data_IF_936354706657
#
_entry.id   IF_936354706657
#
_cell.length_a   1.000
_cell.length_b   1.000
_cell.length_c   1.000
_cell.angle_alpha   90.00
_cell.angle_beta   90.00
_cell.angle_gamma   90.00
#
_symmetry.space_group_name_H-M   'P 1'
#
loop_
_entity.id
_entity.type
_entity.pdbx_description
1 polymer ?
#
# COMPACT_ATOMS: atom_id res chain seq x y z
N UNK A 1 1.52 8.20 5.51
CA UNK A 1 1.80 9.69 4.58
C UNK A 1 2.74 9.43 2.91
N UNK A 2 2.07 9.25 2.14
CA UNK A 2 2.90 9.68 0.48
C UNK A 2 3.25 11.35 0.53
N UNK A 3 4.63 11.15 0.23
CA UNK A 3 4.76 12.78 0.46
C UNK A 3 5.92 12.83 -1.33
N UNK A 4 5.10 13.68 -2.19
CA UNK A 4 6.04 14.21 -3.56
C UNK A 4 7.15 14.96 -2.72
N UNK A 5 8.37 14.09 -3.05
CA UNK A 5 9.88 15.28 -2.54
C UNK A 5 10.33 15.81 -4.04
N UNK A 6 10.02 15.37 -4.89
CA UNK A 6 10.40 15.76 -6.41
C UNK A 6 10.16 17.27 -6.63
N UNK A 7 10.29 17.47 -7.96
CA UNK A 7 10.03 19.09 -8.54
C UNK A 7 8.82 18.98 -9.67
N UNK A 8 8.55 17.25 -9.78
CA UNK A 8 7.47 17.17 -10.86
C UNK A 8 6.54 16.45 -10.05
N UNK A 9 4.97 17.13 -10.57
CA UNK A 9 3.45 16.35 -10.38
C UNK A 9 4.07 14.62 -10.66
N UNK A 10 3.23 14.03 -9.87
CA UNK A 10 3.42 12.69 -9.81
C UNK A 10 1.86 12.24 -9.72
N UNK A 11 1.35 11.35 -11.15
CA UNK A 11 0.39 10.79 -10.88
C UNK A 11 0.23 8.99 -10.56
N UNK A 12 -0.31 8.95 -9.40
CA UNK A 12 -0.10 7.59 -8.57
C UNK A 12 -1.98 6.65 -8.87
N UNK A 13 -1.67 5.34 -9.12
CA UNK A 13 -2.92 5.05 -8.66
C UNK A 13 -3.73 5.31 -7.25
N UNK A 14 -4.79 5.79 -7.35
CA UNK A 14 -5.70 6.13 -6.24
C UNK A 14 -6.30 4.92 -5.29
N UNK A 15 -5.09 5.33 -3.68
CA UNK A 15 -5.43 4.19 -2.71
C UNK A 15 -7.11 3.83 -2.41
N UNK A 16 -7.28 2.78 -2.52
CA UNK A 16 -8.97 2.75 -2.59
C UNK A 16 -9.50 2.35 -3.80
N UNK A 17 -9.12 2.48 -5.02
CA UNK A 17 -9.24 1.85 -6.00
C UNK A 17 -8.66 0.59 -6.21
N UNK A 18 -9.28 -0.07 -7.07
CA UNK A 18 -8.51 -1.84 -7.37
C UNK A 18 -7.50 -1.75 -7.74
N UNK A 19 -6.90 -0.63 -8.82
CA UNK A 19 -5.68 -0.42 -9.62
C UNK A 19 -4.60 0.06 -8.18
N UNK A 20 -4.97 0.50 -7.53
CA UNK A 20 -4.23 1.35 -6.11
C UNK A 20 -3.76 0.38 -5.31
N UNK A 21 -4.91 -0.27 -4.96
CA UNK A 21 -4.30 -1.41 -3.68
C UNK A 21 -3.99 -2.32 -4.50
N UNK A 22 -4.28 -3.00 -5.35
CA UNK A 22 -2.87 -3.94 -5.97
C UNK A 22 -1.54 -3.56 -6.17
N UNK A 23 -1.29 -2.19 -6.13
CA UNK A 23 -0.07 -1.65 -5.43
C UNK A 23 0.28 -1.54 -4.48
N UNK A 24 -0.14 -1.64 -2.93
CA UNK A 24 -0.03 -1.97 -1.84
C UNK A 24 0.25 -2.97 -1.48
N UNK A 25 1.75 -3.52 -0.43
CA UNK A 25 1.67 -4.72 0.17
C UNK A 25 2.30 -4.53 1.28
N UNK A 26 1.90 -5.18 2.73
CA UNK A 26 2.46 -4.94 4.19
C UNK A 26 3.65 -6.00 4.00
N UNK A 27 4.63 -5.85 4.27
CA UNK A 27 5.67 -7.00 4.90
C UNK A 27 5.37 -7.00 6.90
N UNK A 28 5.22 -7.83 7.16
CA UNK A 28 5.45 -8.56 8.75
C UNK A 28 6.59 -9.28 8.65
N UNK A 29 7.40 -8.88 9.69
CA UNK A 29 8.38 -9.52 9.70
C UNK A 29 8.77 -10.31 11.65
N UNK A 30 8.26 -11.12 11.49
CA UNK A 30 8.25 -12.02 13.25
C UNK A 30 9.10 -13.20 13.25
N UNK A 31 9.59 -13.42 14.49
CA UNK A 31 10.22 -14.49 14.41
C UNK A 31 11.18 -14.97 13.70
N UNK A 32 11.82 -14.23 12.60
CA UNK A 32 12.34 -14.83 11.87
C UNK A 32 11.95 -15.08 10.46
N UNK A 33 10.78 -15.55 10.00
CA UNK A 33 9.62 -15.43 9.45
C UNK A 33 9.28 -14.38 8.72
N UNK A 34 9.18 -13.79 7.38
CA UNK A 34 8.36 -12.90 6.77
C UNK A 34 6.87 -13.28 6.17
N UNK A 35 6.33 -12.42 5.95
CA UNK A 35 4.78 -12.81 5.63
C UNK A 35 4.51 -11.46 4.99
N UNK A 36 4.10 -11.73 3.74
CA UNK A 36 3.18 -10.64 3.12
C UNK A 36 2.19 -10.40 3.58
N UNK A 37 1.06 -9.24 3.61
CA UNK A 37 -0.02 -8.89 3.40
C UNK A 37 -0.47 -8.35 2.37
N UNK A 38 -1.48 -8.54 1.64
CA UNK A 38 -2.49 -7.97 -0.01
C UNK A 38 -3.38 -7.28 0.72
N UNK A 39 -4.21 -6.25 0.04
CA UNK A 39 -5.35 -5.78 0.21
C UNK A 39 -5.77 -6.77 -0.65
N UNK A 40 -6.68 -7.36 0.00
CA UNK A 40 -8.54 -8.04 -0.83
C UNK A 40 -8.98 -6.46 -2.57
N UNK A 41 -9.19 -7.29 -3.21
CA UNK A 41 -10.17 -6.69 -4.44
C UNK A 41 -10.87 -5.66 -3.56
N UNK A 42 -10.99 -4.39 -3.38
CA UNK A 42 -12.62 -3.58 -2.65
C UNK A 42 -13.25 -4.04 -4.28
N UNK A 43 -14.71 -3.86 -4.09
CA UNK A 43 -15.65 -3.34 -5.24
C UNK A 43 -15.25 -1.79 -5.46
N UNK A 44 -15.15 -1.10 -6.49
CA UNK A 44 -14.86 0.01 -6.90
C UNK A 44 -16.33 0.86 -6.39
N UNK A 45 -15.31 1.48 -5.30
CA UNK A 45 -16.27 2.58 -5.02
C UNK A 45 -17.01 3.31 -6.07
N UNK A 46 -18.18 3.93 -5.78
CA UNK A 46 -18.60 5.13 -7.03
C UNK A 46 -18.14 6.66 -6.42
N UNK A 47 -17.44 6.83 -7.17
CA UNK A 47 -16.71 8.37 -7.75
C UNK A 47 -15.07 8.04 -6.95
N UNK A 48 -14.25 7.21 -6.76
CA UNK A 48 -12.92 7.41 -6.34
C UNK A 48 -11.97 7.51 -7.84
N UNK A 49 -11.69 8.48 -7.97
CA UNK A 49 -10.98 8.56 -9.22
C UNK A 49 -9.51 7.66 -9.55
N UNK A 50 -9.60 7.16 -10.87
CA UNK A 50 -8.82 5.93 -10.89
C UNK A 50 -7.12 6.59 -10.58
N UNK A 51 -6.79 7.72 -10.65
CA UNK A 51 -5.65 8.23 -10.71
C UNK A 51 -5.70 9.66 -9.46
N UNK A 52 -4.68 9.65 -8.98
CA UNK A 52 -4.52 10.81 -8.19
C UNK A 52 -3.42 11.52 -8.29
N UNK A 53 -3.28 12.61 -8.48
CA UNK A 53 -1.59 13.41 -8.67
C UNK A 53 -1.56 14.30 -7.44
N UNK A 54 0.00 13.81 -7.09
CA UNK A 54 0.62 14.65 -5.71
C UNK A 54 1.47 16.21 -6.45
N UNK A 55 1.22 16.92 -6.22
CA UNK A 55 1.86 17.76 -6.19
C UNK A 55 3.34 18.15 -5.68
N UNK A 56 4.32 18.85 -6.10
CA UNK A 56 5.81 19.40 -5.58
C UNK A 56 5.53 19.57 -4.46
N UNK A 57 6.01 18.77 -2.86
CA UNK A 57 5.93 19.24 -1.89
C UNK A 57 4.65 18.65 -0.99
N UNK A 58 3.33 18.39 -1.90
CA UNK A 58 2.39 18.17 -1.00
C UNK A 58 2.83 16.98 -0.46
N UNK A 59 1.55 16.28 0.56
CA UNK A 59 1.21 14.85 0.45
C UNK A 59 -0.24 14.22 0.35
N UNK A 60 0.00 12.96 0.55
CA UNK A 60 -1.34 12.15 0.05
C UNK A 60 -1.53 11.47 1.42
N UNK A 61 -2.36 11.52 2.37
CA UNK A 61 -2.64 10.66 3.33
C UNK A 61 -3.58 9.33 2.95
N UNK A 62 -2.95 7.92 3.54
CA UNK A 62 -3.18 7.09 2.91
C UNK A 62 -3.49 6.35 4.06
N UNK A 63 -4.88 5.64 4.22
CA UNK A 63 -5.40 4.58 5.42
C UNK A 63 -6.00 3.43 5.15
N UNK A 64 -5.51 2.38 5.47
CA UNK A 64 -5.76 0.97 5.32
C UNK A 64 -5.89 0.47 6.75
N UNK A 65 -6.72 -0.52 6.60
CA UNK A 65 -7.46 -1.65 7.80
C UNK A 65 -6.35 -3.01 6.95
N UNK A 66 -5.44 -3.07 8.06
CA UNK A 66 -4.74 -4.23 7.62
C UNK A 66 -5.83 -5.76 8.06
N UNK A 67 -6.70 -5.53 8.59
CA UNK A 67 -6.83 -6.90 9.30
C UNK A 67 -8.26 -7.41 8.29
N UNK A 68 -8.13 -6.31 7.25
CA UNK A 68 -8.82 -6.51 6.19
C UNK A 68 -8.20 -7.67 4.95
N UNK A 69 -7.16 -7.16 5.08
CA UNK A 69 -5.88 -8.10 4.09
C UNK A 69 -5.79 -9.45 4.23
N UNK A 70 -5.81 -10.31 3.04
CA UNK A 70 -5.14 -11.92 3.51
C UNK A 70 -3.70 -11.89 3.49
N UNK A 71 -2.98 -12.57 3.99
CA UNK A 71 -1.97 -13.52 4.34
C UNK A 71 -1.73 -14.58 3.51
N UNK A 72 -0.57 -15.05 3.05
CA UNK A 72 -0.41 -16.01 2.30
C UNK A 72 -0.14 -17.38 2.99
N UNK A 73 0.34 -16.70 4.49
CA UNK A 73 0.66 -17.65 5.54
C UNK A 73 0.12 -17.15 7.15
N UNK A 74 -0.28 -18.18 7.50
CA UNK A 74 -0.67 -17.76 9.13
C UNK A 74 0.06 -16.16 9.41
N UNK A 75 0.06 -15.34 10.12
CA UNK A 75 0.22 -14.39 11.09
C UNK A 75 0.70 -15.33 12.09
N UNK A 76 2.30 -15.53 12.78
CA UNK A 76 2.55 -15.67 13.99
C UNK A 76 2.29 -14.81 15.48
N UNK A 77 1.54 -14.91 16.72
CA UNK A 77 1.45 -14.12 17.06
C UNK A 77 3.11 -14.00 17.98
N UNK A 78 3.05 -12.41 18.60
CA UNK A 78 4.30 -12.00 19.08
C UNK A 78 4.96 -10.36 18.33
N UNK A 79 5.77 -10.07 19.19
CA UNK A 79 6.23 -8.94 18.00
C UNK A 79 6.52 -9.44 17.32
N UNK A 80 6.51 -8.06 16.15
CA UNK A 80 6.72 -8.22 14.72
C UNK A 80 7.62 -6.66 14.26
N UNK A 81 7.70 -6.38 13.01
CA UNK A 81 7.95 -4.95 12.37
C UNK A 81 7.18 -5.42 11.25
N UNK A 82 6.34 -4.10 11.00
CA UNK A 82 5.84 -3.68 9.79
C UNK A 82 6.43 -2.64 8.82
N UNK A 83 6.78 -3.01 7.51
CA UNK A 83 6.81 -2.52 6.23
C UNK A 83 5.70 -2.09 5.66
N UNK A 84 5.21 -1.31 4.96
CA UNK A 84 4.41 -0.80 4.23
C UNK A 84 4.88 -0.73 2.85
N UNK A 85 4.70 -1.16 1.71
CA UNK A 85 5.37 -0.93 0.36
C UNK A 85 4.48 -0.82 -0.89
N UNK A 86 4.47 0.43 -1.20
CA UNK A 86 3.66 0.67 -2.47
C UNK A 86 4.85 0.41 -4.13
N UNK A 87 4.65 -0.38 -4.51
CA UNK A 87 5.21 -0.87 -5.89
C UNK A 87 4.42 -0.34 -7.01
N UNK A 88 4.83 0.25 -7.88
CA UNK A 88 4.11 0.00 -9.38
C UNK A 88 5.31 -0.23 -10.08
N UNK A 89 5.12 -1.17 -10.89
CA UNK A 89 5.82 -2.39 -11.53
C UNK A 89 5.55 -2.14 -13.42
N UNK A 90 4.73 -1.64 -13.62
CA UNK A 90 3.87 -1.90 -14.92
C UNK A 90 3.48 -0.31 -15.21
N UNK A 91 4.22 0.68 -16.15
CA UNK A 91 3.54 1.49 -16.98
C UNK A 91 2.58 1.40 -17.53
N UNK A 92 1.11 1.16 -17.10
CA UNK A 92 -0.29 0.43 -17.22
C UNK A 92 -0.36 1.88 -18.58
N UNK A 93 -0.17 1.97 -19.72
CA UNK A 93 -0.16 2.62 -20.64
C UNK A 93 -1.12 2.31 -21.28
N UNK A 94 -2.41 2.89 -20.94
CA UNK A 94 -3.77 2.75 -21.66
C UNK A 94 -5.03 3.99 -21.34
N UNK A 95 -5.96 3.78 -21.03
CA UNK A 95 -7.16 4.74 -21.04
C UNK A 95 -7.06 6.18 -19.84
N UNK A 96 -5.72 5.57 -19.09
CA UNK A 96 -6.02 6.67 -17.85
C UNK A 96 -4.95 7.38 -17.85
N UNK A 97 -3.89 7.41 -18.42
CA UNK A 97 -2.61 8.03 -18.60
C UNK A 97 -1.41 7.76 -18.11
N UNK A 98 -0.06 8.30 -18.04
CA UNK A 98 1.10 7.74 -17.60
C UNK A 98 1.03 7.85 -15.88
N UNK A 99 1.01 6.60 -15.29
CA UNK A 99 1.31 6.35 -13.87
C UNK A 99 3.13 6.58 -13.51
N UNK A 100 3.35 6.82 -12.29
CA UNK A 100 4.51 6.64 -11.56
C UNK A 100 4.68 5.50 -11.66
N UNK A 101 6.19 4.91 -12.01
CA UNK A 101 6.81 3.55 -12.15
C UNK A 101 8.07 3.70 -11.06
N UNK A 102 7.81 2.78 -9.91
CA UNK A 102 9.10 2.81 -8.21
C UNK A 102 8.50 2.09 -7.62
N UNK A 103 8.89 2.04 -6.66
CA UNK A 103 8.57 1.26 -4.88
C UNK A 103 9.50 2.78 -4.16
N UNK A 104 8.59 2.92 -3.14
CA UNK A 104 8.31 2.75 -1.88
C UNK A 104 8.49 1.78 -0.60
N UNK A 105 9.10 2.45 0.31
CA UNK A 105 9.38 1.73 1.29
C UNK A 105 8.83 2.47 2.96
N UNK A 106 7.95 2.21 3.63
CA UNK A 106 7.56 3.23 5.03
C UNK A 106 9.22 2.51 5.70
N UNK A 107 9.10 3.60 6.96
CA UNK A 107 10.10 3.46 8.00
C UNK A 107 9.55 2.26 8.41
N UNK A 108 10.42 0.52 9.57
CA UNK A 108 9.37 -0.09 10.00
C UNK A 108 8.76 0.47 11.08
N UNK A 109 8.07 -0.28 11.08
CA UNK A 109 6.98 -0.13 12.69
C UNK A 109 7.15 -1.38 13.14
N UNK A 110 7.47 -1.04 14.60
CA UNK A 110 7.38 -2.20 15.51
C UNK A 110 6.04 -2.36 16.12
N UNK A 111 5.38 -3.52 16.18
CA UNK A 111 4.20 -3.76 16.56
C UNK A 111 4.14 -4.95 17.34
N UNK A 112 3.25 -5.56 17.76
CA UNK A 112 2.46 -6.52 18.48
C UNK A 112 1.04 -7.25 17.28
N UNK A 113 1.26 -8.51 17.11
CA UNK A 113 0.45 -9.00 16.33
C UNK A 113 -0.43 -10.15 17.28
N UNK A 114 -1.74 -10.03 17.36
CA UNK A 114 -2.58 -11.06 18.12
C UNK A 114 -3.75 -11.61 17.31
N UNK A 115 -3.15 -12.83 16.94
CA UNK A 115 -4.08 -13.73 15.37
C UNK A 115 -5.24 -14.57 16.56
N UNK A 116 -5.71 -14.24 17.62
CA UNK A 116 -6.67 -13.90 18.42
C UNK A 116 -7.40 -12.72 18.19
N UNK A 117 -8.57 -12.55 17.81
CA UNK A 117 -9.05 -10.97 17.84
C UNK A 117 -9.26 -11.13 19.19
N UNK A 118 -10.32 -9.56 19.38
CA UNK A 118 -11.00 -9.39 20.47
C UNK A 118 -12.34 -10.54 20.61
#
# INVERSE_FOLDING_TARGET
RLTNTGDQPVDLWAPGSVEGDLMFRAILQGEGKATTLVPQPIPRAAGIPSLVRIEPGKSLAVQYDLGAWKSAVPLSDGEATLMLVLENRDRMIGRFGPTWVGKIESKPIALRVDSKGP
#
